data_IF_732900720610
#
_entry.id   IF_732900720610
#
_cell.length_a   1.000
_cell.length_b   1.000
_cell.length_c   1.000
_cell.angle_alpha   90.00
_cell.angle_beta   90.00
_cell.angle_gamma   90.00
#
_symmetry.space_group_name_H-M   'P 1'
#
loop_
_entity.id
_entity.type
_entity.pdbx_description
1 polymer ?
#
# COMPACT_ATOMS: atom_id res chain seq x y z
N UNK A 1 -45.59 35.98 -51.21
CA UNK A 1 -45.70 34.97 -49.64
C UNK A 1 -45.34 33.77 -49.91
N UNK A 2 -43.86 32.90 -49.71
CA UNK A 2 -43.40 31.75 -49.84
C UNK A 2 -42.20 32.11 -48.66
N UNK A 3 -41.94 31.01 -47.53
CA UNK A 3 -41.41 31.14 -46.48
C UNK A 3 -40.08 30.03 -46.85
N UNK A 4 -39.56 30.71 -46.42
CA UNK A 4 -38.20 29.60 -45.90
C UNK A 4 -38.31 28.01 -45.49
N UNK A 5 -37.06 27.11 -46.04
CA UNK A 5 -36.52 26.47 -44.80
C UNK A 5 -35.24 25.67 -45.64
N UNK A 6 -34.11 26.10 -45.11
CA UNK A 6 -33.36 25.54 -44.79
C UNK A 6 -32.34 24.28 -44.22
N UNK A 7 -32.30 23.15 -44.87
CA UNK A 7 -31.88 22.07 -44.29
C UNK A 7 -30.40 21.91 -43.80
N UNK A 8 -30.04 21.79 -42.99
CA UNK A 8 -28.76 21.74 -42.35
C UNK A 8 -28.84 20.30 -41.47
N UNK A 9 -27.93 19.74 -41.63
CA UNK A 9 -27.47 18.17 -41.56
C UNK A 9 -26.49 18.44 -40.67
N UNK A 10 -27.22 18.05 -38.95
CA UNK A 10 -26.00 17.56 -38.17
C UNK A 10 -25.35 16.67 -38.25
N UNK A 11 -24.02 16.34 -37.96
CA UNK A 11 -23.69 15.31 -37.62
C UNK A 11 -23.64 15.12 -36.57
N UNK A 12 -23.83 13.98 -35.45
CA UNK A 12 -24.15 13.71 -34.66
C UNK A 12 -22.31 12.56 -33.89
N UNK A 13 -22.25 13.87 -33.47
CA UNK A 13 -20.68 12.81 -32.80
C UNK A 13 -20.87 12.09 -31.20
N UNK A 14 -20.77 10.88 -31.37
CA UNK A 14 -20.99 9.85 -30.31
C UNK A 14 -19.56 10.36 -29.66
N UNK A 15 -20.05 11.42 -28.46
CA UNK A 15 -19.48 10.99 -27.44
C UNK A 15 -19.47 10.34 -26.42
N UNK A 16 -18.45 9.16 -26.15
CA UNK A 16 -18.85 8.03 -24.98
C UNK A 16 -17.83 8.95 -23.88
N UNK A 17 -19.35 9.40 -22.74
CA UNK A 17 -19.08 10.04 -21.72
C UNK A 17 -18.84 8.46 -20.93
N UNK A 18 -17.42 8.44 -20.79
CA UNK A 18 -17.15 7.51 -19.32
C UNK A 18 -17.73 8.66 -18.15
N UNK A 19 -18.41 8.58 -17.17
CA UNK A 19 -18.97 8.49 -15.71
C UNK A 19 -17.36 8.38 -14.91
N UNK A 20 -16.56 8.83 -14.09
CA UNK A 20 -16.14 8.20 -13.08
C UNK A 20 -17.15 7.74 -12.00
N UNK A 21 -16.08 6.42 -11.81
CA UNK A 21 -17.00 5.68 -10.58
C UNK A 21 -17.48 6.05 -9.49
N UNK A 22 -18.15 6.11 -8.81
CA UNK A 22 -18.64 7.66 -7.84
C UNK A 22 -18.35 6.68 -6.37
N UNK A 23 -16.53 7.64 -5.50
CA UNK A 23 -16.35 6.99 -4.40
C UNK A 23 -17.47 7.63 -3.64
N UNK A 24 -17.89 6.41 -3.12
CA UNK A 24 -19.09 6.30 -2.32
C UNK A 24 -18.37 6.85 -0.47
N UNK A 25 -18.94 7.72 -0.87
CA UNK A 25 -18.48 9.17 0.63
C UNK A 25 -18.60 8.28 1.91
N UNK A 26 -18.13 7.11 2.83
CA UNK A 26 -18.93 6.70 3.65
C UNK A 26 -18.79 8.01 4.75
N UNK A 27 -19.95 7.90 5.27
CA UNK A 27 -21.22 8.97 6.24
C UNK A 27 -20.10 8.52 7.67
N UNK A 28 -19.15 9.65 8.25
CA UNK A 28 -18.51 9.92 9.53
C UNK A 28 -19.14 9.85 10.38
N UNK A 29 -19.73 8.70 10.99
CA UNK A 29 -20.03 8.48 12.37
C UNK A 29 -18.74 9.62 13.36
N UNK A 30 -20.12 10.49 14.07
CA UNK A 30 -19.14 11.45 14.74
C UNK A 30 -18.28 10.19 16.28
N UNK A 31 -16.92 10.59 16.17
CA UNK A 31 -16.35 10.00 17.16
C UNK A 31 -16.80 8.89 18.49
N UNK A 32 -17.66 10.49 18.83
CA UNK A 32 -18.88 9.86 20.36
C UNK A 32 -19.62 8.70 19.94
N UNK A 33 -20.06 8.44 19.10
CA UNK A 33 -20.67 7.28 18.83
C UNK A 33 -20.54 5.80 17.89
N UNK A 34 -19.15 5.91 17.92
CA UNK A 34 -17.81 4.40 17.42
C UNK A 34 -17.99 3.12 18.68
N UNK A 35 -18.94 2.45 18.18
CA UNK A 35 -19.01 1.52 19.16
C UNK A 35 -18.07 0.39 18.35
N UNK A 36 -16.95 0.20 19.05
CA UNK A 36 -15.77 -0.94 18.54
C UNK A 36 -16.05 -2.04 18.61
N UNK A 37 -15.79 -3.14 17.88
CA UNK A 37 -16.18 -4.75 18.48
C UNK A 37 -15.24 -5.08 19.05
N UNK A 38 -15.21 -6.63 19.92
CA UNK A 38 -14.10 -6.86 20.61
C UNK A 38 -12.86 -7.13 19.79
N UNK A 39 -12.91 -7.89 18.53
CA UNK A 39 -11.66 -7.68 17.95
C UNK A 39 -11.12 -6.37 17.69
N UNK A 40 -11.56 -5.50 17.45
CA UNK A 40 -11.22 -4.19 17.45
C UNK A 40 -10.81 -3.56 18.92
N UNK A 41 -11.55 -3.81 19.66
CA UNK A 41 -10.55 -3.43 21.52
C UNK A 41 -9.55 -4.03 21.31
N UNK A 42 -9.16 -5.53 20.77
CA UNK A 42 -8.42 -6.48 21.77
C UNK A 42 -7.38 -5.61 20.83
N UNK A 43 -7.49 -6.07 19.85
CA UNK A 43 -6.77 -5.39 18.54
C UNK A 43 -5.23 -4.08 19.16
N UNK A 44 -6.77 -2.56 18.93
CA UNK A 44 -6.33 -1.81 19.98
C UNK A 44 -5.40 -1.81 21.32
N UNK A 45 -5.87 -2.44 22.07
CA UNK A 45 -5.26 -2.87 23.13
C UNK A 45 -3.78 -3.20 23.17
N UNK A 46 -3.49 -4.12 22.35
CA UNK A 46 -1.98 -5.17 21.71
C UNK A 46 -1.31 -4.04 21.03
N UNK A 47 -1.72 -3.16 20.43
CA UNK A 47 -0.87 -2.16 19.62
C UNK A 47 -0.10 -1.07 20.63
N UNK A 48 -1.31 -0.34 21.34
CA UNK A 48 -1.03 0.50 22.61
C UNK A 48 -0.38 -0.24 23.22
N UNK A 49 -0.20 -1.31 23.72
CA UNK A 49 0.91 -1.82 25.01
C UNK A 49 2.10 -2.06 23.92
N UNK A 50 2.00 -2.05 23.09
CA UNK A 50 3.51 -2.54 22.32
C UNK A 50 3.85 -0.66 22.12
N UNK A 51 3.13 0.14 21.38
CA UNK A 51 3.93 1.59 21.69
C UNK A 51 4.75 2.19 22.97
N UNK A 52 3.72 1.38 23.89
CA UNK A 52 3.93 1.92 25.55
C UNK A 52 5.47 1.51 25.76
N UNK A 53 5.70 -0.03 25.33
CA UNK A 53 6.70 -0.78 25.76
C UNK A 53 8.27 -0.09 24.94
N UNK A 54 7.43 0.77 24.19
CA UNK A 54 8.69 1.52 22.85
C UNK A 54 9.10 2.94 23.02
N UNK A 55 8.10 3.18 24.20
CA UNK A 55 8.03 4.77 24.79
C UNK A 55 7.53 5.76 23.48
N UNK A 56 6.81 4.85 23.02
CA UNK A 56 5.85 5.80 21.90
C UNK A 56 4.49 6.25 22.59
N UNK A 57 3.89 7.68 22.16
CA UNK A 57 2.97 8.11 22.41
C UNK A 57 1.63 7.70 21.76
N UNK A 58 0.44 7.88 22.84
CA UNK A 58 -0.65 7.08 22.02
C UNK A 58 -1.46 8.22 21.86
N UNK A 59 -2.65 7.88 21.24
CA UNK A 59 -3.60 8.30 20.89
C UNK A 59 -4.88 8.25 21.90
N UNK A 60 -4.88 9.83 22.75
CA UNK A 60 -5.68 10.18 24.03
C UNK A 60 -7.21 9.69 24.02
N UNK A 61 -7.47 9.59 22.69
CA UNK A 61 -9.23 9.45 22.40
C UNK A 61 -9.37 8.02 22.69
N UNK A 62 -9.83 6.91 23.33
CA UNK A 62 -10.63 5.73 23.57
C UNK A 62 -11.72 5.27 22.27
N UNK A 63 -11.65 5.92 21.97
CA UNK A 63 -13.38 5.78 20.83
C UNK A 63 -12.97 5.90 19.53
N UNK A 64 -11.83 6.15 18.93
CA UNK A 64 -10.86 6.96 17.99
C UNK A 64 -10.14 6.16 17.40
N UNK A 65 -9.63 5.58 16.02
CA UNK A 65 -8.80 5.45 15.54
C UNK A 65 -8.52 3.57 15.58
N UNK A 66 -9.75 3.16 15.25
CA UNK A 66 -10.14 1.90 15.08
C UNK A 66 -10.28 1.50 13.05
N UNK A 67 -9.58 0.18 13.21
CA UNK A 67 -8.86 -0.76 11.73
C UNK A 67 -10.51 -1.62 11.74
N UNK A 68 -10.91 -1.47 10.86
CA UNK A 68 -12.30 -2.24 10.39
C UNK A 68 -12.19 -3.49 10.79
N UNK A 69 -13.48 -3.87 11.42
CA UNK A 69 -13.43 -5.42 12.23
C UNK A 69 -13.11 -6.49 11.16
N UNK A 70 -12.89 -7.58 11.56
CA UNK A 70 -12.40 -8.77 11.29
C UNK A 70 -13.87 -9.49 10.44
N UNK A 71 -14.70 -9.23 10.61
CA UNK A 71 -16.32 -9.30 9.90
C UNK A 71 -16.53 -8.72 8.87
N UNK A 72 -15.92 -6.82 8.94
CA UNK A 72 -16.12 -6.24 7.29
C UNK A 72 -15.14 -6.12 6.27
N UNK A 73 -13.91 -6.79 7.10
CA UNK A 73 -12.51 -6.79 6.32
C UNK A 73 -12.94 -7.75 5.14
N UNK A 74 -12.55 -7.14 3.95
CA UNK A 74 -12.14 -8.09 2.32
C UNK A 74 -10.12 -7.77 2.37
N UNK A 75 -9.72 -8.44 2.68
CA UNK A 75 -8.33 -8.46 2.16
C UNK A 75 -8.16 -8.46 0.35
N UNK A 76 -6.99 -7.90 -0.37
CA UNK A 76 -6.59 -8.19 -1.19
C UNK A 76 -6.68 -9.81 -1.41
N UNK A 77 -6.70 -10.45 -2.64
CA UNK A 77 -6.24 -11.75 -2.65
C UNK A 77 -5.28 -12.41 -2.71
N UNK A 78 -4.61 -13.22 -2.53
CA UNK A 78 -3.31 -13.93 -2.79
C UNK A 78 -2.47 -13.57 -3.76
N UNK A 79 -3.29 -13.56 -5.28
CA UNK A 79 -2.51 -13.59 -6.82
C UNK A 79 -2.88 -12.06 -6.66
N UNK A 80 -3.70 -10.81 -6.56
CA UNK A 80 -3.03 -9.42 -6.73
C UNK A 80 -1.82 -9.66 -5.89
N UNK A 81 -1.83 -9.65 -4.47
CA UNK A 81 -0.74 -9.67 -3.34
C UNK A 81 1.00 -9.77 -4.07
N UNK A 82 0.79 -11.57 -4.82
CA UNK A 82 1.80 -12.04 -5.34
C UNK A 82 1.96 -10.94 -6.56
N UNK A 83 1.34 -10.48 -7.48
CA UNK A 83 1.82 -9.56 -8.55
C UNK A 83 2.13 -8.56 -8.06
N UNK A 84 1.55 -7.68 -7.63
CA UNK A 84 2.06 -6.71 -6.58
C UNK A 84 3.17 -6.55 -6.08
N UNK A 85 3.46 -7.94 -5.44
CA UNK A 85 5.16 -7.93 -4.69
C UNK A 85 5.88 -8.25 -6.07
N UNK A 86 5.45 -8.80 -7.39
CA UNK A 86 6.76 -9.04 -8.26
C UNK A 86 6.90 -7.56 -8.95
N UNK A 87 5.58 -6.86 -9.06
CA UNK A 87 6.45 -5.86 -9.50
C UNK A 87 6.65 -4.57 -8.61
N UNK A 88 7.11 -4.62 -7.33
CA UNK A 88 7.64 -3.76 -6.41
C UNK A 88 8.86 -3.92 -6.82
N UNK A 89 9.45 -5.56 -6.41
CA UNK A 89 11.00 -5.98 -6.63
C UNK A 89 11.46 -5.84 -7.82
N UNK A 90 10.60 -5.90 -9.01
CA UNK A 90 11.09 -4.87 -10.33
C UNK A 90 11.72 -3.60 -10.32
N UNK A 91 10.72 -2.81 -10.08
CA UNK A 91 10.72 -1.47 -9.58
C UNK A 91 12.03 -1.00 -9.16
N UNK A 92 12.35 -1.49 -8.03
CA UNK A 92 13.58 -1.72 -6.91
C UNK A 92 14.83 -2.02 -7.88
N UNK A 93 14.51 -3.31 -8.48
CA UNK A 93 15.77 -3.50 -8.67
C UNK A 93 16.18 -2.45 -10.16
N UNK A 94 15.36 -2.10 -10.57
CA UNK A 94 15.61 -1.23 -12.04
C UNK A 94 15.86 0.53 -11.11
N UNK A 95 16.12 0.79 -9.59
CA UNK A 95 16.25 1.54 -9.21
C UNK A 95 17.49 1.54 -8.54
N UNK A 96 18.26 0.48 -8.63
CA UNK A 96 19.21 0.02 -8.10
C UNK A 96 20.59 -0.22 -9.23
N UNK A 97 20.12 0.57 -10.63
CA UNK A 97 20.26 0.17 -11.94
C UNK A 97 20.55 -0.80 -12.43
N UNK A 98 19.71 -1.70 -12.19
CA UNK A 98 19.76 -3.08 -13.09
C UNK A 98 20.16 -2.87 -14.71
N UNK A 99 21.06 -3.44 -15.18
CA UNK A 99 20.90 -3.40 -16.85
C UNK A 99 19.63 -3.64 -17.53
N UNK A 100 19.31 -2.85 -18.82
CA UNK A 100 18.11 -3.11 -19.36
C UNK A 100 18.04 -4.49 -19.93
N UNK A 101 18.88 -5.31 -20.44
CA UNK A 101 18.86 -6.79 -20.75
C UNK A 101 18.21 -7.37 -19.39
N UNK A 102 19.08 -7.34 -17.92
CA UNK A 102 18.35 -8.20 -17.21
C UNK A 102 16.72 -8.04 -16.91
N UNK A 103 16.59 -6.63 -16.72
CA UNK A 103 15.18 -6.14 -16.76
C UNK A 103 14.71 -6.48 -17.69
N UNK A 104 14.67 -6.98 -19.07
CA UNK A 104 14.10 -7.60 -19.79
C UNK A 104 13.88 -8.89 -19.66
N UNK A 105 14.81 -9.62 -19.21
CA UNK A 105 14.51 -11.17 -18.79
C UNK A 105 13.79 -11.36 -17.91
N UNK A 106 13.79 -10.45 -16.48
CA UNK A 106 13.04 -10.63 -15.68
C UNK A 106 11.64 -10.39 -15.59
N UNK A 107 11.11 -9.34 -16.42
CA UNK A 107 9.68 -9.20 -17.29
C UNK A 107 9.42 -10.14 -17.82
N UNK A 108 10.68 -10.90 -18.75
CA UNK A 108 9.53 -11.97 -19.91
C UNK A 108 9.13 -13.14 -18.49
N UNK A 109 10.33 -13.22 -17.92
CA UNK A 109 10.24 -14.53 -16.80
C UNK A 109 8.70 -14.41 -15.76
N UNK A 110 8.56 -13.13 -15.64
CA UNK A 110 7.90 -12.94 -14.28
C UNK A 110 6.38 -12.29 -15.22
N UNK A 111 6.68 -11.64 -15.89
CA UNK A 111 5.17 -11.38 -16.89
C UNK A 111 4.73 -9.90 -16.16
N UNK A 112 6.09 -8.58 -15.64
CA UNK A 112 5.52 -7.77 -14.75
C UNK A 112 5.06 -6.64 -16.00
N UNK A 113 5.37 -6.62 -17.08
CA UNK A 113 4.40 -5.19 -17.78
C UNK A 113 3.48 -4.80 -17.60
N UNK A 114 2.18 -6.45 -17.32
CA UNK A 114 1.01 -6.39 -16.54
C UNK A 114 0.41 -6.08 -15.90
N UNK A 115 1.52 -5.96 -14.38
CA UNK A 115 1.27 -5.89 -13.27
C UNK A 115 1.46 -4.17 -12.69
N UNK A 116 2.42 -3.55 -13.51
CA UNK A 116 2.88 -2.34 -13.03
C UNK A 116 1.52 -1.30 -13.28
N UNK A 117 1.45 -0.56 -12.09
CA UNK A 117 0.70 0.82 -11.75
C UNK A 117 0.60 1.72 -13.16
N UNK A 118 -0.03 2.20 -13.40
CA UNK A 118 -0.12 3.70 -14.11
C UNK A 118 1.34 4.67 -13.96
N UNK A 119 1.91 4.98 -12.47
CA UNK A 119 2.53 5.78 -11.87
C UNK A 119 4.24 4.26 -12.16
N UNK A 120 4.38 3.30 -11.61
CA UNK A 120 5.22 2.41 -11.87
C UNK A 120 5.52 1.69 -13.63
N UNK A 121 4.16 2.27 -14.45
CA UNK A 121 5.04 2.10 -15.47
C UNK A 121 5.41 3.61 -16.30
N UNK A 122 4.85 4.54 -16.40
CA UNK A 122 5.81 5.91 -16.36
C UNK A 122 6.91 6.01 -15.89
N UNK A 123 7.73 5.67 -14.74
CA UNK A 123 8.86 5.55 -13.70
C UNK A 123 9.78 3.96 -15.08
N UNK A 124 9.21 2.86 -15.15
CA UNK A 124 10.01 1.94 -15.75
C UNK A 124 9.86 1.90 -17.89
N UNK A 125 9.17 2.90 -17.99
CA UNK A 125 9.02 2.98 -19.19
C UNK A 125 9.84 4.72 -19.43
N UNK A 126 10.17 5.50 -18.81
CA UNK A 126 11.50 6.48 -19.35
C UNK A 126 12.44 6.14 -19.41
N UNK A 127 13.21 6.91 -20.36
CA UNK A 127 14.36 6.97 -20.80
C UNK A 127 15.19 7.86 -19.87
N UNK A 128 14.92 8.80 -19.39
CA UNK A 128 15.51 9.53 -18.12
C UNK A 128 14.87 9.53 -16.88
N UNK A 129 14.43 8.62 -16.04
CA UNK A 129 13.55 8.89 -15.03
C UNK A 129 14.54 9.50 -13.85
N UNK A 130 13.31 10.04 -13.23
CA UNK A 130 14.16 11.59 -12.86
C UNK A 130 14.78 11.04 -10.93
N UNK A 131 15.62 11.68 -10.22
CA UNK A 131 15.98 11.51 -9.25
C UNK A 131 15.30 11.13 -7.62
N UNK A 132 13.58 11.56 -8.08
CA UNK A 132 12.63 11.69 -7.02
C UNK A 132 12.11 10.15 -7.21
N UNK A 133 11.57 9.68 -8.90
CA UNK A 133 11.17 8.28 -9.22
C UNK A 133 12.03 7.38 -9.20
N UNK A 134 13.73 7.42 -8.94
CA UNK A 134 14.46 6.24 -8.62
C UNK A 134 14.32 6.16 -7.03
N UNK A 135 14.08 7.26 -6.00
CA UNK A 135 14.41 7.20 -4.91
C UNK A 135 12.30 6.84 -4.36
N UNK A 136 11.61 6.95 -5.01
CA UNK A 136 10.23 6.52 -4.69
C UNK A 136 10.31 5.16 -5.13
N UNK A 137 10.98 4.57 -6.04
CA UNK A 137 10.68 3.13 -6.30
C UNK A 137 12.18 2.12 -5.48
N UNK A 138 13.04 2.88 -4.73
CA UNK A 138 13.84 2.56 -3.84
C UNK A 138 12.98 2.04 -2.73
N UNK A 139 12.26 2.94 -1.97
CA UNK A 139 11.22 2.93 -0.98
C UNK A 139 10.58 2.10 -1.01
N UNK A 140 10.29 1.65 -2.15
CA UNK A 140 9.25 0.45 -2.43
C UNK A 140 9.35 -0.91 -1.89
N UNK A 141 10.88 -0.90 -1.45
CA UNK A 141 11.54 -2.23 -0.66
C UNK A 141 11.01 -2.62 0.48
N UNK A 142 10.38 -1.44 1.08
CA UNK A 142 9.83 -1.65 2.30
C UNK A 142 8.53 -2.06 2.59
N UNK A 143 7.77 -1.65 1.11
CA UNK A 143 6.45 -1.80 0.75
C UNK A 143 6.57 -3.67 0.70
N UNK A 144 7.97 -3.91 -0.64
CA UNK A 144 8.14 -5.36 -0.56
C UNK A 144 7.84 -6.31 0.25
N UNK A 145 8.53 -5.67 1.51
CA UNK A 145 9.15 -6.53 2.85
C UNK A 145 7.87 -7.00 3.63
N UNK A 146 6.80 -6.21 3.46
CA UNK A 146 5.14 -6.30 4.11
C UNK A 146 4.76 -6.98 3.24
N UNK A 147 4.58 -7.18 1.89
CA UNK A 147 3.72 -7.84 1.01
C UNK A 147 4.42 -9.54 1.01
N UNK A 148 5.83 -9.69 1.25
CA UNK A 148 6.34 -10.70 1.61
C UNK A 148 6.25 -11.42 2.75
N UNK A 149 6.03 -10.21 4.25
CA UNK A 149 5.23 -11.14 5.18
C UNK A 149 3.83 -11.07 4.83
N UNK A 150 3.10 -10.56 4.26
CA UNK A 150 1.90 -11.12 4.19
C UNK A 150 1.56 -12.31 3.18
N UNK A 151 2.79 -12.42 2.95
CA UNK A 151 2.55 -13.77 1.93
C UNK A 151 3.02 -14.90 2.31
N UNK A 152 3.53 -15.14 3.57
CA UNK A 152 4.68 -16.55 4.42
C UNK A 152 5.62 -16.50 4.24
N UNK A 153 6.46 -15.54 3.15
CA UNK A 153 7.85 -15.62 2.64
C UNK A 153 8.42 -15.18 4.52
N UNK A 154 8.01 -13.90 4.55
CA UNK A 154 8.97 -13.21 5.86
C UNK A 154 8.35 -13.80 7.17
N UNK A 155 8.45 -14.22 8.43
CA UNK A 155 7.97 -14.39 9.41
C UNK A 155 7.54 -13.61 10.19
N UNK A 156 8.21 -12.45 10.56
CA UNK A 156 7.87 -11.05 11.56
C UNK A 156 8.76 -9.91 10.60
N UNK A 157 7.65 -8.71 11.15
CA UNK A 157 8.07 -7.25 10.48
C UNK A 157 9.14 -6.64 11.80
N UNK A 158 9.76 -6.79 11.25
CA UNK A 158 10.86 -5.94 12.48
C UNK A 158 10.51 -4.39 12.69
N UNK A 159 11.36 -4.31 13.75
CA UNK A 159 10.68 -2.50 14.33
C UNK A 159 10.68 -1.77 13.48
N UNK A 160 10.58 -0.52 12.66
CA UNK A 160 10.23 0.28 11.73
C UNK A 160 11.37 1.42 12.22
N UNK A 161 12.53 1.08 12.37
CA UNK A 161 13.39 1.89 12.86
C UNK A 161 14.82 1.77 12.04
N UNK A 162 14.65 0.41 11.39
CA UNK A 162 15.95 0.26 10.09
C UNK A 162 15.36 -0.23 9.42
N UNK A 163 16.07 -0.17 8.03
CA UNK A 163 15.24 -0.59 6.59
C UNK A 163 15.43 -2.17 6.63
N UNK A 164 14.76 -2.57 5.62
CA UNK A 164 14.23 -4.33 5.69
C UNK A 164 16.02 -4.44 4.94
N UNK A 165 16.03 -5.84 4.89
CA UNK A 165 17.44 -6.75 4.32
C UNK A 165 16.54 -6.70 2.91
N UNK A 166 17.13 -5.97 1.80
CA UNK A 166 16.48 -5.70 0.66
C UNK A 166 17.39 -6.90 0.31
N UNK A 167 18.47 -7.46 0.16
CA UNK A 167 19.37 -8.47 -0.50
C UNK A 167 18.47 -9.45 -0.38
N UNK A 168 18.21 -9.80 0.92
CA UNK A 168 16.88 -11.10 1.35
C UNK A 168 15.92 -10.74 0.95
N UNK A 169 15.34 -10.14 0.98
CA UNK A 169 13.53 -9.77 0.09
C UNK A 169 13.73 -10.05 -1.38
N UNK A 170 14.92 -9.77 -2.04
CA UNK A 170 14.86 -9.46 -3.59
C UNK A 170 15.16 -10.90 -4.03
N UNK A 171 16.20 -11.86 -2.97
CA UNK A 171 16.69 -13.22 -3.40
C UNK A 171 15.72 -14.40 -3.14
N UNK A 172 14.80 -13.84 -2.30
CA UNK A 172 13.32 -14.87 -1.70
C UNK A 172 12.38 -15.30 -3.13
N UNK A 173 12.84 -13.43 -4.16
CA UNK A 173 11.63 -13.68 -5.62
C UNK A 173 12.73 -14.07 -6.55
N UNK A 174 13.94 -14.01 -6.54
CA UNK A 174 14.91 -14.27 -7.64
C UNK A 174 15.05 -15.91 -7.52
N UNK A 175 15.06 -16.65 -6.55
CA UNK A 175 15.27 -17.82 -6.52
C UNK A 175 14.32 -18.79 -6.88
N UNK A 176 13.06 -18.17 -6.85
CA UNK A 176 11.95 -18.95 -7.62
C UNK A 176 11.16 -18.16 -8.79
N UNK A 177 10.36 -19.65 -10.24
CA UNK A 177 10.01 -19.19 -10.64
C UNK A 177 8.42 -18.05 -10.38
N UNK A 178 8.09 -17.34 -10.85
CA UNK A 178 6.95 -16.57 -11.36
C UNK A 178 5.75 -17.78 -10.52
N UNK A 179 5.37 -18.95 -11.27
CA UNK A 179 4.37 -19.67 -10.03
C UNK A 179 4.71 -20.39 -9.62
N UNK A 180 6.57 -20.84 -9.20
CA UNK A 180 6.85 -21.32 -7.70
C UNK A 180 6.13 -20.29 -6.51
N UNK A 181 6.71 -18.85 -6.78
CA UNK A 181 6.32 -17.97 -5.79
C UNK A 181 5.01 -17.31 -5.50
N UNK A 182 4.28 -17.89 -6.49
CA UNK A 182 2.59 -17.76 -6.63
C UNK A 182 2.33 -18.89 -5.79
N UNK A 183 2.91 -20.16 -5.76
CA UNK A 183 2.42 -21.31 -5.28
C UNK A 183 2.65 -21.76 -3.87
N UNK A 184 3.77 -21.06 -3.62
CA UNK A 184 4.61 -21.32 -2.25
C UNK A 184 3.48 -20.18 -1.50
N UNK A 185 3.33 -19.20 -1.81
CA UNK A 185 3.14 -18.17 -1.00
C UNK A 185 1.39 -19.09 -0.10
N UNK A 186 1.75 -18.55 0.87
CA UNK A 186 0.51 -18.48 2.29
C UNK A 186 0.68 -17.69 2.27
N UNK A 187 -0.92 -16.93 2.56
CA UNK A 187 -1.20 -15.61 2.38
C UNK A 187 -1.72 -15.84 4.11
N UNK A 188 -1.18 -14.74 5.38
CA UNK A 188 -1.46 -14.77 6.43
C UNK A 188 -3.08 -14.67 6.85
N UNK A 189 -3.39 -14.94 8.00
CA UNK A 189 -4.94 -14.67 8.32
C UNK A 189 -5.10 -12.95 8.51
N UNK A 190 -6.52 -12.88 8.62
CA UNK A 190 -7.21 -11.87 8.53
C UNK A 190 -6.86 -11.06 9.40
N UNK A 191 -6.46 -11.84 10.67
CA UNK A 191 -6.22 -11.09 11.93
C UNK A 191 -4.56 -10.61 12.33
N UNK A 192 -4.19 -11.65 11.54
CA UNK A 192 -2.70 -10.97 12.05
C UNK A 192 -2.27 -10.06 10.55
N UNK A 193 -2.93 -9.69 9.68
CA UNK A 193 -2.57 -8.62 8.47
C UNK A 193 -3.32 -7.35 9.50
N UNK A 194 -4.59 -7.48 9.88
CA UNK A 194 -5.18 -6.34 10.72
C UNK A 194 -4.24 -5.59 11.72
N UNK A 195 -3.59 -7.05 12.69
CA UNK A 195 -2.81 -6.56 13.64
C UNK A 195 -1.97 -5.75 13.12
N UNK A 196 -1.24 -6.07 12.52
CA UNK A 196 -0.41 -4.84 12.16
C UNK A 196 -0.70 -3.71 11.34
N UNK A 197 -1.68 -3.38 10.95
CA UNK A 197 -2.53 -2.10 10.18
C UNK A 197 -2.94 -1.37 11.56
N UNK A 198 -3.05 -1.70 12.12
CA UNK A 198 -3.78 -1.11 13.34
C UNK A 198 -2.61 -0.78 14.13
N UNK A 199 -1.37 -1.67 14.35
CA UNK A 199 -0.12 -1.16 14.82
C UNK A 199 0.83 0.04 13.98
N UNK A 200 0.69 -0.04 13.02
CA UNK A 200 1.61 0.81 11.94
C UNK A 200 0.63 1.87 11.82
N UNK A 201 -0.76 2.49 11.69
CA UNK A 201 -1.50 3.22 12.24
C UNK A 201 -1.31 4.24 13.29
N UNK A 202 -1.31 3.32 14.02
CA UNK A 202 -0.66 4.31 15.31
C UNK A 202 1.00 4.65 15.60
N UNK A 203 1.87 4.00 14.91
CA UNK A 203 3.06 4.15 15.10
C UNK A 203 3.32 5.75 13.91
N UNK A 204 2.82 5.43 12.83
CA UNK A 204 2.37 6.97 11.93
C UNK A 204 1.73 7.97 12.17
N UNK A 205 0.97 8.02 13.59
CA UNK A 205 0.01 8.89 13.61
C UNK A 205 1.18 9.44 15.15
N UNK A 206 1.92 8.35 15.95
CA UNK A 206 2.90 9.55 16.63
C UNK A 206 3.75 10.07 16.19
N UNK A 207 4.78 9.43 14.77
CA UNK A 207 5.22 10.31 13.86
C UNK A 207 4.79 11.51 13.66
N UNK A 208 3.43 11.44 13.14
CA UNK A 208 3.12 12.72 12.61
C UNK A 208 2.69 13.98 13.92
N UNK A 209 2.33 13.03 15.10
CA UNK A 209 2.00 14.77 16.07
C UNK A 209 3.11 14.62 16.57
N UNK A 210 4.68 13.70 16.45
CA UNK A 210 5.62 14.24 16.53
C UNK A 210 6.47 15.42 16.14
N UNK A 211 6.41 15.44 14.44
CA UNK A 211 6.21 16.17 13.54
C UNK A 211 5.23 17.87 13.79
N UNK A 212 4.14 17.41 13.85
CA UNK A 212 3.26 18.62 14.03
C UNK A 212 3.47 19.54 15.04
N UNK A 213 4.19 18.72 16.43
CA UNK A 213 4.63 19.30 17.89
C UNK A 213 6.13 20.18 17.36
N UNK A 214 6.57 19.98 16.41
CA UNK A 214 8.45 20.02 15.83
C UNK A 214 9.02 19.18 17.47
N UNK A 215 8.55 18.27 17.56
CA UNK A 215 9.55 17.15 18.26
C UNK A 215 10.43 16.18 17.86
N UNK A 216 11.21 15.56 18.55
CA UNK A 216 12.10 14.26 18.15
C UNK A 216 10.82 13.46 17.54
N UNK A 217 10.86 12.47 16.88
CA UNK A 217 10.34 11.25 16.57
C UNK A 217 10.52 9.94 17.43
N UNK A 218 9.33 9.90 18.00
CA UNK A 218 9.50 9.16 19.33
C UNK A 218 10.10 7.51 18.66
N UNK A 219 10.37 6.69 19.54
CA UNK A 219 11.07 5.46 20.21
C UNK A 219 11.94 5.20 18.80
N UNK A 220 13.17 6.50 17.97
CA UNK A 220 13.94 5.82 17.12
C UNK A 220 13.25 5.34 15.83
N UNK A 221 12.16 5.72 15.57
CA UNK A 221 10.72 5.40 14.72
C UNK A 221 11.55 6.18 13.12
N UNK A 222 11.72 4.89 11.88
CA UNK A 222 11.89 6.15 11.12
C UNK A 222 10.43 6.33 9.99
N UNK A 223 10.31 7.75 10.27
CA UNK A 223 9.11 8.79 9.46
C UNK A 223 8.81 7.40 7.68
N UNK A 224 10.19 7.04 7.18
CA UNK A 224 9.47 6.80 5.62
C UNK A 224 9.87 5.60 5.74
N UNK A 225 9.86 4.66 6.85
CA UNK A 225 9.72 3.17 6.74
C UNK A 225 7.94 2.89 7.28
N UNK A 226 7.96 3.54 8.52
CA UNK A 226 6.15 3.97 8.95
C UNK A 226 5.29 4.01 7.81
N UNK A 227 5.82 5.35 6.94
CA UNK A 227 4.85 5.18 6.08
C UNK A 227 4.41 4.36 4.46
N UNK A 228 5.90 3.71 4.30
CA UNK A 228 5.44 2.58 3.11
C UNK A 228 5.14 1.86 3.68
N UNK A 229 5.54 1.22 5.01
CA UNK A 229 4.54 0.07 5.48
C UNK A 229 2.88 0.33 5.96
N UNK A 230 2.49 1.77 6.23
CA UNK A 230 1.06 2.08 6.21
C UNK A 230 0.54 1.69 5.23
N UNK A 231 1.06 2.27 3.82
CA UNK A 231 0.65 2.16 2.62
C UNK A 231 0.50 0.97 2.27
N UNK A 232 1.29 -0.14 2.67
CA UNK A 232 1.11 -1.27 1.84
C UNK A 232 0.10 -1.96 2.91
N UNK A 233 -0.22 -2.08 4.04
CA UNK A 233 -0.87 -2.18 4.91
C UNK A 233 -2.40 -1.98 4.46
N UNK A 234 -2.34 -0.89 4.35
CA UNK A 234 -4.03 0.21 3.88
C UNK A 234 -4.37 -0.79 3.07
N UNK A 235 -3.15 -0.77 1.34
CA UNK A 235 -3.59 -1.41 0.48
C UNK A 235 -3.87 -2.97 0.40
N UNK A 236 -3.22 -3.72 1.74
CA UNK A 236 -3.60 -5.23 2.09
C UNK A 236 -4.80 -5.46 2.61
N UNK A 237 -5.76 -4.59 3.21
CA UNK A 237 -6.78 -4.39 4.02
C UNK A 237 -8.02 -3.56 2.93
N UNK A 238 -7.60 -3.04 2.19
CA UNK A 238 -8.88 -2.50 1.00
C UNK A 238 -8.79 -1.49 1.92
N UNK A 239 -8.09 -0.76 2.21
CA UNK A 239 -8.47 1.22 3.16
C UNK A 239 -9.20 1.65 1.77
N UNK A 240 -10.75 1.95 2.24
CA UNK A 240 -10.83 3.00 0.91
C UNK A 240 -11.22 2.30 -0.06
N UNK A 241 -10.61 1.29 -1.03
CA UNK A 241 -10.69 0.25 -1.82
C UNK A 241 -9.91 1.21 -2.87
N UNK A 242 -9.22 1.56 -2.52
CA UNK A 242 -8.30 2.73 -2.88
C UNK A 242 -7.23 1.40 -3.66
N UNK A 243 -7.23 1.81 -4.92
CA UNK A 243 -5.64 1.08 -6.06
C UNK A 243 -4.38 1.64 -5.39
N UNK A 244 -3.25 1.09 -5.93
CA UNK A 244 -2.27 0.69 -5.59
C UNK A 244 -1.40 2.34 -5.49
N UNK A 245 -1.52 2.99 -6.74
CA UNK A 245 -1.08 4.39 -6.85
C UNK A 245 -1.97 5.70 -5.74
N UNK A 246 -2.75 5.23 -5.33
CA UNK A 246 -4.31 5.94 -4.56
C UNK A 246 -3.93 6.07 -3.40
N UNK A 247 -3.40 4.82 -2.87
CA UNK A 247 -3.54 4.50 -1.03
C UNK A 247 -3.22 5.64 0.03
N UNK A 248 -4.04 5.96 0.48
CA UNK A 248 -3.89 7.03 1.84
C UNK A 248 -3.53 6.90 2.87
N UNK A 249 -2.31 7.19 3.51
CA UNK A 249 -2.13 6.96 4.49
C UNK A 249 -2.44 7.97 6.22
N UNK A 250 -3.57 8.56 5.69
CA UNK A 250 -4.26 9.27 6.58
C UNK A 250 -4.24 9.04 8.29
N UNK A 251 -3.64 9.97 8.80
CA UNK A 251 -3.41 9.37 10.54
C UNK A 251 -4.15 10.92 11.58
#
# INVERSE_FOLDING_TARGET
MTRFFHCCLAFALFSCNEQPAAQAVRATVPVEHIIATKDQQARRAQSEAYCKAHGIPIYSNPNAMFTESEAETTLRTKDQIVDRALALCFIGLKSEGLSPERLAEIDKAYGITRKLTPVERAYVTAAHPTGQQRRDANWRYESLHVLLWSLGYVDTLSYPGAMCDVAHDAAIIHDLSASQFRQLAKLRSKKEILDQADLILRLDWACYDARLAQKPIPGNLSTDIVLERHHSLNWLIRYENQEWDDVSTDT
#
